data_IF_523975585187
#
_entry.id   IF_523975585187
#
_cell.length_a   1.000
_cell.length_b   1.000
_cell.length_c   1.000
_cell.angle_alpha   90.00
_cell.angle_beta   90.00
_cell.angle_gamma   90.00
#
_symmetry.space_group_name_H-M   'P 1'
#
loop_
_entity.id
_entity.type
_entity.pdbx_description
1 polymer ?
#
# COMPACT_ATOMS: atom_id res chain seq x y z
N UNK A 1 10.46 -10.61 25.84
CA UNK A 1 9.12 -10.21 26.03
C UNK A 1 8.27 -9.88 24.43
N UNK A 2 7.25 -10.89 24.66
CA UNK A 2 6.38 -11.45 23.77
C UNK A 2 5.42 -10.05 23.07
N UNK A 3 5.42 -9.01 22.13
CA UNK A 3 4.83 -7.99 22.62
C UNK A 3 3.17 -8.19 21.58
N UNK A 4 2.25 -8.77 22.64
CA UNK A 4 0.97 -9.13 21.96
C UNK A 4 0.49 -7.72 20.90
N UNK A 5 0.36 -8.01 19.83
CA UNK A 5 0.07 -7.42 18.40
C UNK A 5 -1.30 -6.80 18.83
N UNK A 6 -2.03 -5.96 19.52
CA UNK A 6 -3.09 -5.15 19.95
C UNK A 6 -3.74 -5.71 18.37
N UNK A 7 -5.02 -6.08 18.52
CA UNK A 7 -6.17 -6.03 17.44
C UNK A 7 -6.43 -4.71 16.82
N UNK A 8 -6.26 -3.96 15.88
CA UNK A 8 -6.24 -2.80 15.05
C UNK A 8 -7.62 -2.44 15.44
N UNK A 9 -7.63 -1.44 16.02
CA UNK A 9 -9.32 -0.66 15.55
C UNK A 9 -10.02 -0.97 14.31
N UNK A 10 -11.46 -0.81 15.01
CA UNK A 10 -12.43 -0.74 13.08
C UNK A 10 -12.08 -0.10 12.70
N UNK A 11 -11.78 1.17 12.84
CA UNK A 11 -11.64 2.63 12.27
C UNK A 11 -10.17 2.37 11.43
N UNK A 12 -9.21 1.62 11.87
CA UNK A 12 -7.83 1.63 11.57
C UNK A 12 -8.18 0.64 10.45
N UNK A 13 -8.81 -0.90 10.27
CA UNK A 13 -9.62 -1.07 9.69
C UNK A 13 -9.79 -0.91 8.70
N UNK A 14 -11.01 -0.13 8.49
CA UNK A 14 -11.63 0.60 7.56
C UNK A 14 -10.42 1.43 6.70
N UNK A 15 -9.53 2.37 7.48
CA UNK A 15 -8.95 3.44 6.39
C UNK A 15 -7.48 1.98 6.00
N UNK A 16 -7.31 0.92 6.58
CA UNK A 16 -6.49 -0.11 5.75
C UNK A 16 -7.02 -0.46 4.69
N UNK A 17 -8.19 -0.94 4.53
CA UNK A 17 -8.85 -1.74 3.60
C UNK A 17 -9.36 0.07 2.35
N UNK A 18 -9.87 1.38 2.85
CA UNK A 18 -9.57 2.30 2.03
C UNK A 18 -8.50 2.24 0.73
N UNK A 19 -7.07 2.16 1.83
CA UNK A 19 -5.78 2.53 1.06
C UNK A 19 -5.49 0.99 0.30
N UNK A 20 -5.79 0.23 0.99
CA UNK A 20 -5.51 -1.32 -0.14
C UNK A 20 -6.22 -1.26 -1.84
N UNK A 21 -7.47 -0.63 -1.53
CA UNK A 21 -8.53 -0.27 -2.71
C UNK A 21 -7.54 0.77 -3.83
N UNK A 22 -7.22 1.95 -2.76
CA UNK A 22 -6.57 3.17 -3.73
C UNK A 22 -5.66 2.43 -4.23
N UNK A 23 -4.62 1.63 -3.95
CA UNK A 23 -3.39 0.94 -4.66
C UNK A 23 -3.11 0.48 -5.17
N UNK A 24 -4.49 -0.73 -5.14
CA UNK A 24 -4.72 -1.61 -6.45
C UNK A 24 -5.41 -1.18 -7.62
N UNK A 25 -6.14 0.36 -7.59
CA UNK A 25 -6.46 1.07 -8.82
C UNK A 25 -5.19 1.51 -9.04
N UNK A 26 -4.30 2.23 -8.66
CA UNK A 26 -2.93 2.99 -9.08
C UNK A 26 -2.31 1.89 -9.63
N UNK A 27 -2.05 0.94 -9.37
CA UNK A 27 -1.18 -0.27 -10.11
C UNK A 27 -2.06 -0.77 -11.30
N UNK A 28 -3.45 -0.60 -11.33
CA UNK A 28 -4.00 -1.35 -12.67
C UNK A 28 -4.25 0.12 -13.25
N UNK A 29 -4.17 1.43 -13.14
CA UNK A 29 -3.80 2.35 -13.87
C UNK A 29 -2.62 2.72 -14.64
N UNK A 30 -1.30 2.45 -13.56
CA UNK A 30 -0.22 2.27 -13.95
C UNK A 30 0.43 1.04 -15.12
N UNK A 31 -0.75 0.10 -14.78
CA UNK A 31 -0.56 -1.45 -15.96
C UNK A 31 -0.76 -0.69 -17.31
N UNK A 32 -1.87 0.11 -17.70
CA UNK A 32 -2.62 0.56 -18.31
C UNK A 32 -1.79 1.26 -19.35
N UNK A 33 -1.49 1.89 -18.78
CA UNK A 33 -0.38 3.16 -19.61
C UNK A 33 1.33 3.20 -19.42
N UNK A 34 1.43 1.79 -18.62
CA UNK A 34 2.95 1.86 -18.74
C UNK A 34 3.99 2.47 -17.67
N UNK A 35 3.16 3.27 -17.09
CA UNK A 35 3.93 3.92 -15.84
C UNK A 35 4.51 2.99 -14.79
N UNK A 36 5.63 3.63 -14.22
CA UNK A 36 6.08 3.59 -12.88
C UNK A 36 5.18 3.57 -11.46
N UNK A 37 5.45 2.62 -10.26
CA UNK A 37 4.49 2.56 -9.49
C UNK A 37 5.46 3.32 -8.70
N UNK A 38 5.42 4.12 -7.38
CA UNK A 38 6.31 4.99 -6.84
C UNK A 38 6.20 4.32 -5.22
N UNK A 39 7.28 3.64 -4.52
CA UNK A 39 7.02 2.90 -3.30
C UNK A 39 8.47 3.22 -2.39
N UNK A 40 8.13 3.65 -1.24
CA UNK A 40 9.15 3.35 -0.64
C UNK A 40 9.87 1.59 0.09
N UNK A 41 10.71 1.92 -0.21
CA UNK A 41 11.24 0.37 0.02
C UNK A 41 12.99 0.74 0.67
N UNK A 42 13.11 0.18 1.86
CA UNK A 42 14.11 0.64 2.57
C UNK A 42 14.76 2.25 3.06
N UNK A 43 13.79 2.71 3.23
CA UNK A 43 13.74 4.33 3.16
C UNK A 43 14.24 5.25 2.34
N UNK A 44 13.82 4.52 0.76
CA UNK A 44 14.53 4.90 -0.50
C UNK A 44 13.10 5.23 -1.18
N UNK A 45 12.73 5.97 -2.09
CA UNK A 45 11.74 5.84 -3.09
C UNK A 45 11.96 5.14 -4.25
N UNK A 46 11.56 3.90 -4.72
CA UNK A 46 11.86 3.51 -5.72
C UNK A 46 10.46 3.01 -6.85
N UNK A 47 10.86 3.39 -7.83
CA UNK A 47 10.06 2.81 -8.95
C UNK A 47 9.72 1.84 -9.73
N UNK A 48 8.91 0.68 -9.34
CA UNK A 48 8.84 -0.32 -9.23
C UNK A 48 7.81 -0.52 -10.96
N UNK A 49 8.20 -1.34 -11.64
CA UNK A 49 7.55 -1.95 -12.93
C UNK A 49 5.96 -1.89 -12.66
N UNK A 50 5.13 -1.73 -13.22
CA UNK A 50 3.58 -2.28 -13.22
C UNK A 50 3.33 -3.83 -12.71
#
# INVERSE_FOLDING_TARGET
>A
MSSAKKAPSEKARIVTLALKRAAKEARRIAKMHGTKVWVIQDGKLVGIKP
#
